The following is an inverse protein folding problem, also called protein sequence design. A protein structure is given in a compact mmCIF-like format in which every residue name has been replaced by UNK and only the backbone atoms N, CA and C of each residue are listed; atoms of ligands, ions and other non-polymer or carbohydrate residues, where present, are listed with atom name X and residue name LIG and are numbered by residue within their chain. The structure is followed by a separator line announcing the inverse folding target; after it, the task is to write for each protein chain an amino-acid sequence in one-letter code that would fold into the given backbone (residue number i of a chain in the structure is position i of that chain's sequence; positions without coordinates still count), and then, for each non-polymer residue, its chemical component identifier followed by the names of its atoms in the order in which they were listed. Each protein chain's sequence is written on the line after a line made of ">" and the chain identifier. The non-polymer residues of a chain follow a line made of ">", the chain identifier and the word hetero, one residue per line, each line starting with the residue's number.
data_IF_271037647815
#
_entry.id   IF_271037647815
#
_cell.length_a   1.000
_cell.length_b   1.000
_cell.length_c   1.000
_cell.angle_alpha   90.00
_cell.angle_beta   90.00
_cell.angle_gamma   90.00
#
_symmetry.space_group_name_H-M   'P 1'
#
loop_
_entity.id
_entity.type
_entity.pdbx_description
1 polymer ?
#
# COMPACT_ATOMS: atom_id res chain seq x y z
N UNK A 1 -35.15 43.52 -6.97
CA UNK A 1 -34.87 42.43 -8.02
C UNK A 1 -35.62 41.39 -7.52
N UNK A 2 -36.41 40.61 -7.54
CA UNK A 2 -37.02 39.46 -7.39
C UNK A 2 -36.15 38.40 -7.79
N UNK A 3 -35.30 37.33 -6.80
CA UNK A 3 -34.51 36.18 -7.26
C UNK A 3 -35.17 35.31 -7.98
N UNK A 4 -34.30 34.79 -9.08
CA UNK A 4 -34.96 33.57 -9.68
C UNK A 4 -36.02 32.34 -8.79
N UNK A 5 -35.03 31.80 -7.92
CA UNK A 5 -36.09 31.64 -6.58
C UNK A 5 -37.21 31.99 -6.27
N UNK A 6 -37.78 32.98 -5.97
CA UNK A 6 -38.92 33.38 -5.68
C UNK A 6 -40.04 32.52 -6.51
N UNK A 7 -39.70 32.23 -7.65
CA UNK A 7 -40.47 32.24 -8.72
C UNK A 7 -40.53 30.43 -8.53
N UNK A 8 -39.43 29.81 -8.41
CA UNK A 8 -39.33 28.39 -8.78
C UNK A 8 -39.12 27.75 -7.70
N UNK A 9 -39.73 28.02 -6.31
CA UNK A 9 -39.18 27.00 -5.08
C UNK A 9 -39.01 25.77 -5.09
N UNK A 10 -40.13 24.84 -6.00
CA UNK A 10 -40.07 23.42 -6.32
C UNK A 10 -38.63 23.34 -6.83
N UNK A 11 -38.56 23.45 -7.83
CA UNK A 11 -36.63 23.80 -8.16
C UNK A 11 -35.68 24.34 -7.28
N UNK A 12 -36.09 24.85 -6.19
CA UNK A 12 -34.97 25.36 -5.21
C UNK A 12 -35.08 23.92 -4.13
N UNK A 13 -35.79 23.23 -3.66
CA UNK A 13 -35.59 22.24 -3.42
C UNK A 13 -34.82 21.01 -3.77
N UNK A 14 -35.00 20.97 -4.69
CA UNK A 14 -34.77 19.49 -5.78
C UNK A 14 -33.33 19.96 -6.13
N UNK A 15 -32.75 21.48 -6.83
CA UNK A 15 -31.76 21.73 -6.49
C UNK A 15 -30.95 21.91 -5.68
N UNK A 16 -31.34 21.61 -4.13
CA UNK A 16 -30.46 21.43 -3.14
C UNK A 16 -29.89 20.10 -2.61
N UNK A 17 -31.15 19.09 -3.18
CA UNK A 17 -31.14 17.68 -2.60
C UNK A 17 -30.36 16.99 -3.71
N UNK A 18 -29.80 17.24 -5.14
CA UNK A 18 -29.67 16.86 -5.94
C UNK A 18 -27.60 17.38 -5.42
N UNK A 19 -27.42 18.88 -5.01
CA UNK A 19 -26.70 19.05 -4.72
C UNK A 19 -25.83 18.59 -3.72
N UNK A 20 -26.79 18.14 -2.75
CA UNK A 20 -26.06 17.50 -1.44
C UNK A 20 -25.95 15.69 -2.02
N UNK A 21 -26.93 14.79 -2.48
CA UNK A 21 -26.08 13.82 -2.95
C UNK A 21 -25.26 13.56 -3.54
N UNK A 22 -24.88 14.66 -4.21
CA UNK A 22 -23.56 14.28 -5.98
C UNK A 22 -22.37 14.69 -4.54
N UNK A 23 -22.41 15.84 -3.98
CA UNK A 23 -21.14 16.12 -2.64
C UNK A 23 -21.16 14.97 -1.74
N UNK A 24 -21.86 14.16 -1.86
CA UNK A 24 -21.36 12.62 -0.65
C UNK A 24 -20.79 11.96 -1.42
N UNK A 25 -20.99 11.94 -2.71
CA UNK A 25 -20.47 10.68 -3.45
C UNK A 25 -18.77 10.42 -3.42
N UNK A 26 -17.98 9.43 -3.13
CA UNK A 26 -16.76 9.10 -3.06
C UNK A 26 -15.85 10.08 -4.33
N UNK A 27 -16.70 10.23 -5.41
CA UNK A 27 -15.68 10.51 -6.31
C UNK A 27 -15.08 12.03 -6.56
N UNK A 28 -16.24 12.41 -5.60
CA UNK A 28 -15.59 14.56 -5.83
C UNK A 28 -15.63 14.82 -6.64
N UNK A 29 -16.12 14.25 -7.89
CA UNK A 29 -16.43 15.21 -9.40
C UNK A 29 -17.31 16.31 -9.50
N UNK A 30 -18.13 16.56 -8.55
CA UNK A 30 -19.48 17.59 -8.76
C UNK A 30 -19.03 19.32 -8.72
N UNK A 31 -19.52 19.75 -9.51
CA UNK A 31 -18.78 20.86 -10.40
C UNK A 31 -20.60 22.18 -10.67
N UNK A 32 -20.36 23.35 -10.40
CA UNK A 32 -21.10 24.48 -10.54
C UNK A 32 -21.99 23.74 -11.99
N UNK A 33 -21.06 23.51 -13.01
CA UNK A 33 -21.89 23.64 -13.75
C UNK A 33 -22.64 22.15 -14.46
N UNK A 34 -22.55 20.89 -13.61
CA UNK A 34 -23.64 20.19 -13.61
C UNK A 34 -24.80 20.25 -12.81
N UNK A 35 -24.87 21.49 -11.78
CA UNK A 35 -26.15 22.17 -11.09
C UNK A 35 -26.83 23.01 -11.53
N UNK A 36 -26.04 23.36 -12.51
CA UNK A 36 -26.68 24.52 -14.17
C UNK A 36 -27.54 23.66 -14.72
N UNK A 37 -26.51 22.60 -15.37
CA UNK A 37 -27.32 21.60 -16.48
C UNK A 37 -28.51 20.85 -15.61
N UNK A 38 -28.70 20.44 -14.23
CA UNK A 38 -29.55 19.92 -13.43
C UNK A 38 -30.54 21.02 -13.51
N UNK A 39 -30.10 22.21 -13.28
CA UNK A 39 -31.53 22.93 -12.90
C UNK A 39 -32.15 23.30 -14.26
N UNK A 40 -31.03 23.74 -14.97
CA UNK A 40 -31.98 23.65 -16.39
C UNK A 40 -32.97 22.73 -17.12
N UNK A 41 -32.54 21.50 -16.84
CA UNK A 41 -33.31 20.45 -17.09
C UNK A 41 -34.68 20.10 -16.11
N UNK A 42 -34.13 20.68 -15.00
CA UNK A 42 -36.09 20.87 -14.02
C UNK A 42 -36.79 21.75 -14.35
N UNK A 43 -36.26 23.03 -15.27
CA UNK A 43 -37.11 23.80 -15.48
C UNK A 43 -37.98 23.57 -16.42
N UNK A 44 -37.39 23.15 -17.24
CA UNK A 44 -38.25 22.87 -18.77
C UNK A 44 -39.52 21.61 -18.42
N UNK A 45 -38.70 20.88 -17.37
CA UNK A 45 -39.34 19.32 -17.49
C UNK A 45 -40.93 19.66 -16.71
N UNK A 46 -40.58 20.50 -15.22
CA UNK A 46 -41.65 21.72 -15.20
C UNK A 46 -42.28 22.55 -15.79
N UNK A 47 -41.78 23.49 -16.32
CA UNK A 47 -42.78 24.23 -16.81
C UNK A 47 -43.66 24.04 -18.40
N UNK A 48 -43.42 22.42 -18.50
CA UNK A 48 -43.67 22.22 -20.02
C UNK A 48 -42.88 22.79 -21.41
N UNK A 49 -41.83 23.71 -21.13
CA UNK A 49 -41.67 24.36 -22.43
C UNK A 49 -40.49 23.59 -23.12
N UNK A 50 -39.92 23.77 -24.17
CA UNK A 50 -39.24 23.24 -25.26
C UNK A 50 -37.89 23.84 -24.94
N UNK A 51 -36.68 23.36 -24.60
CA UNK A 51 -35.53 24.35 -24.83
C UNK A 51 -35.24 24.07 -26.20
N UNK A 52 -34.38 25.43 -26.87
CA UNK A 52 -34.13 25.40 -28.08
C UNK A 52 -33.15 25.27 -28.46
N UNK A 53 -32.71 24.22 -29.27
CA UNK A 53 -31.06 24.47 -29.84
C UNK A 53 -30.19 26.05 -29.59
N UNK A 54 -28.89 25.69 -28.61
CA UNK A 54 -28.40 26.62 -28.49
C UNK A 54 -28.75 27.68 -27.39
N UNK A 55 -29.64 28.19 -26.72
CA UNK A 55 -30.47 28.87 -25.43
C UNK A 55 -29.40 28.70 -24.74
N UNK A 56 -29.18 29.64 -23.97
CA UNK A 56 -28.55 29.74 -22.81
C UNK A 56 -29.25 29.20 -21.40
N UNK A 57 -28.27 28.44 -20.63
CA UNK A 57 -28.71 27.45 -19.46
C UNK A 57 -29.82 29.10 -18.65
N UNK A 58 -30.79 28.17 -18.14
CA UNK A 58 -31.83 28.85 -17.88
C UNK A 58 -31.34 29.76 -15.93
N UNK A 59 -29.98 28.76 -15.11
CA UNK A 59 -29.69 29.67 -14.79
C UNK A 59 -28.03 29.04 -14.54
N UNK A 60 -27.23 30.61 -14.40
CA UNK A 60 -26.12 30.74 -15.38
C UNK A 60 -24.80 29.89 -14.38
N UNK A 61 -23.95 29.46 -14.86
CA UNK A 61 -22.48 28.37 -13.90
C UNK A 61 -22.20 29.58 -12.45
N UNK A 62 -22.03 30.91 -13.33
CA UNK A 62 -21.61 31.46 -12.04
C UNK A 62 -22.77 31.91 -10.87
N UNK A 63 -24.03 31.99 -11.21
CA UNK A 63 -25.44 32.21 -10.42
C UNK A 63 -24.94 30.45 -9.82
N UNK A 64 -24.89 29.63 -10.15
CA UNK A 64 -24.53 28.53 -9.62
C UNK A 64 -24.15 28.33 -8.67
N UNK A 65 -22.91 29.08 -8.94
CA UNK A 65 -21.66 29.18 -8.05
C UNK A 65 -22.23 29.95 -6.49
N UNK A 66 -22.77 30.57 -7.03
CA UNK A 66 -23.11 31.94 -5.68
C UNK A 66 -24.22 30.59 -4.87
N UNK A 67 -25.14 30.49 -5.65
CA UNK A 67 -26.15 28.95 -5.04
C UNK A 67 -25.80 28.62 -4.29
N UNK A 68 -24.69 27.46 -4.96
CA UNK A 68 -24.15 26.39 -3.54
C UNK A 68 -23.01 27.00 -2.57
N UNK A 69 -22.59 28.26 -2.87
CA UNK A 69 -21.95 29.39 -1.49
C UNK A 69 -23.53 29.98 -0.30
N UNK A 70 -24.21 30.05 -1.23
CA UNK A 70 -25.61 30.34 -0.04
C UNK A 70 -25.96 29.35 0.60
N UNK A 71 -26.01 28.45 0.15
CA UNK A 71 -26.22 27.22 0.56
C UNK A 71 -25.53 26.56 1.60
N UNK A 72 -24.29 26.69 1.61
CA UNK A 72 -23.23 26.25 2.63
C UNK A 72 -22.37 25.43 2.15
N UNK A 73 -22.63 25.49 0.74
CA UNK A 73 -21.55 24.60 0.34
C UNK A 73 -20.11 25.44 0.32
N UNK A 74 -18.56 25.19 0.20
CA UNK A 74 -17.66 25.16 0.11
C UNK A 74 -16.86 25.06 -1.58
N UNK A 75 -16.38 25.64 -1.91
CA UNK A 75 -15.59 24.72 -3.05
C UNK A 75 -13.89 24.91 -2.33
N UNK A 76 -13.33 23.74 -2.35
CA UNK A 76 -12.02 23.42 -1.55
C UNK A 76 -11.12 22.70 -3.13
N UNK A 77 -10.28 23.42 -3.42
CA UNK A 77 -9.44 22.63 -3.99
C UNK A 77 -8.94 21.24 -3.50
N UNK A 78 -9.09 20.01 -4.06
CA UNK A 78 -8.75 19.04 -3.76
C UNK A 78 -7.43 18.00 -3.57
N UNK A 79 -6.62 19.12 -3.25
CA UNK A 79 -5.12 19.24 -2.87
C UNK A 79 -4.66 17.97 -1.39
N UNK A 80 -5.96 17.61 -1.27
CA UNK A 80 -5.78 16.16 -0.91
C UNK A 80 -6.68 15.15 -1.05
N UNK A 81 -5.69 14.88 -2.31
CA UNK A 81 -6.63 13.48 -2.96
C UNK A 81 -7.49 12.22 -2.24
N UNK A 82 -8.58 12.01 -2.33
CA UNK A 82 -9.15 11.49 -0.97
C UNK A 82 -8.04 9.95 -1.55
N UNK A 83 -7.85 9.44 -0.37
CA UNK A 83 -6.70 8.40 0.19
C UNK A 83 -6.13 7.64 -1.54
N UNK A 84 -5.60 8.13 -2.35
CA UNK A 84 -5.71 7.26 -3.45
C UNK A 84 -5.04 5.96 -3.37
N UNK A 85 -5.99 5.11 -3.23
CA UNK A 85 -5.87 3.18 -2.51
C UNK A 85 -4.66 3.20 -3.09
N UNK A 86 -3.77 3.29 -2.21
CA UNK A 86 -2.15 2.44 -2.11
C UNK A 86 -2.17 1.34 -3.12
N UNK A 87 -3.44 0.72 -2.80
CA UNK A 87 -3.69 -1.02 -3.38
C UNK A 87 -3.59 -0.89 -4.90
N UNK A 88 -3.66 -0.06 -5.58
CA UNK A 88 -3.81 0.24 -7.26
C UNK A 88 -2.90 0.88 -7.70
N UNK A 89 -1.44 0.88 -7.07
CA UNK A 89 -0.14 1.62 -7.83
C UNK A 89 0.23 0.06 -8.14
N UNK A 90 0.76 0.65 -9.85
CA UNK A 90 1.25 -0.47 -10.52
C UNK A 90 2.16 -1.80 -9.81
N UNK A 91 2.98 -1.02 -8.70
CA UNK A 91 4.41 -1.54 -7.45
C UNK A 91 3.53 -2.39 -6.74
N UNK A 92 2.60 -2.12 -6.39
CA UNK A 92 1.67 -2.42 -4.82
C UNK A 92 0.98 -3.83 -5.60
N UNK A 93 0.09 -3.56 -6.59
CA UNK A 93 -0.07 -4.73 -7.55
C UNK A 93 0.71 -5.89 -7.95
N UNK A 94 1.98 -5.41 -8.55
CA UNK A 94 2.80 -6.46 -8.36
C UNK A 94 3.06 -6.86 -7.12
N UNK A 95 3.12 -6.53 -6.11
CA UNK A 95 3.82 -6.91 -4.54
C UNK A 95 2.69 -7.89 -4.48
N UNK A 96 1.29 -7.97 -4.25
CA UNK A 96 0.13 -8.48 -4.40
C UNK A 96 0.07 -9.62 -5.01
N UNK A 97 0.38 -9.56 -6.44
CA UNK A 97 0.48 -11.12 -7.18
C UNK A 97 1.48 -11.34 -6.60
N UNK A 98 2.75 -11.38 -6.39
CA UNK A 98 3.93 -11.98 -6.12
C UNK A 98 3.66 -12.84 -4.48
N UNK A 99 3.18 -11.92 -4.11
CA UNK A 99 2.61 -12.50 -2.37
C UNK A 99 2.06 -13.82 -2.91
N UNK A 100 0.44 -13.42 -3.10
CA UNK A 100 -0.84 -14.38 -3.98
C UNK A 100 -0.16 -15.67 -3.93
N UNK A 101 1.02 -15.76 -5.21
CA UNK A 101 1.15 -16.60 -5.85
C UNK A 101 2.59 -17.63 -5.49
N UNK A 102 3.09 -16.50 -4.31
CA UNK A 102 3.77 -17.81 -3.42
C UNK A 102 3.31 -18.65 -2.53
N UNK A 103 1.75 -18.15 -2.02
CA UNK A 103 0.67 -19.25 -1.08
C UNK A 103 0.65 -20.17 -2.22
N UNK A 104 -0.32 -19.72 -3.15
CA UNK A 104 -0.56 -20.68 -4.52
C UNK A 104 0.45 -21.83 -4.77
N UNK A 105 1.82 -21.20 -5.25
CA UNK A 105 2.48 -22.58 -5.48
C UNK A 105 3.41 -23.24 -4.38
N UNK A 106 2.90 -22.66 -2.90
CA UNK A 106 3.53 -23.72 -1.46
C UNK A 106 1.79 -23.89 -0.78
N UNK A 107 0.81 -23.95 -1.49
CA UNK A 107 -0.53 -24.37 -0.92
C UNK A 107 -0.10 -26.04 -0.01
N UNK A 108 0.33 -27.13 -0.47
CA UNK A 108 0.67 -28.11 0.15
C UNK A 108 2.26 -28.16 1.01
N UNK A 109 2.45 -27.06 1.52
CA UNK A 109 2.90 -26.91 2.38
C UNK A 109 2.88 -26.05 3.16
N UNK A 110 1.74 -25.27 3.24
CA UNK A 110 0.58 -24.37 4.40
C UNK A 110 0.00 -25.02 5.22
N UNK A 111 -0.20 -24.54 6.54
CA UNK A 111 -1.51 -24.77 6.97
C UNK A 111 -2.93 -24.10 6.43
N UNK A 112 -3.70 -25.03 6.11
CA UNK A 112 -5.17 -24.44 5.73
C UNK A 112 -6.24 -25.04 6.51
N UNK A 113 -7.45 -24.63 6.84
CA UNK A 113 -8.48 -24.40 7.24
C UNK A 113 -9.57 -24.99 6.79
N UNK A 114 -10.37 -26.35 6.84
CA UNK A 114 -11.88 -26.47 5.93
C UNK A 114 -12.88 -25.55 5.82
N UNK A 115 -13.45 -25.60 4.51
CA UNK A 115 -14.30 -24.44 4.81
C UNK A 115 -15.74 -25.56 4.91
N UNK A 116 -16.08 -24.85 6.01
CA UNK A 116 -17.60 -25.58 7.13
C UNK A 116 -18.16 -25.17 8.12
N UNK A 117 -18.77 -25.55 8.74
CA UNK A 117 -20.25 -25.21 9.99
C UNK A 117 -18.67 -25.18 11.30
N UNK A 118 -18.28 -26.45 11.38
CA UNK A 118 -17.03 -27.16 12.22
C UNK A 118 -15.78 -26.97 11.42
N UNK A 119 -15.14 -26.18 11.39
CA UNK A 119 -13.38 -26.01 10.93
C UNK A 119 -12.20 -27.02 11.27
N UNK A 120 -12.01 -27.30 10.58
CA UNK A 120 -11.01 -28.24 10.84
C UNK A 120 -9.58 -27.92 10.37
N UNK A 121 -8.63 -28.33 11.07
CA UNK A 121 -7.44 -28.13 10.45
C UNK A 121 -6.66 -28.99 9.39
N UNK A 122 -6.27 -28.65 7.93
CA UNK A 122 -5.43 -29.66 6.89
C UNK A 122 -4.35 -29.41 7.42
N UNK A 123 -2.78 -30.57 7.47
CA UNK A 123 -2.03 -30.59 7.82
C UNK A 123 -1.21 -30.32 5.99
N UNK A 124 -0.30 -29.69 5.48
CA UNK A 124 0.48 -30.23 5.00
C UNK A 124 0.68 -31.34 4.11
N UNK A 125 0.67 -31.33 2.88
CA UNK A 125 1.19 -32.86 2.32
C UNK A 125 2.84 -32.94 2.59
N UNK A 126 3.12 -31.62 2.14
CA UNK A 126 4.99 -31.91 2.45
C UNK A 126 5.52 -31.14 3.51
N UNK A 127 6.78 -30.80 3.53
CA UNK A 127 7.38 -30.56 4.56
C UNK A 127 7.12 -29.31 4.88
N UNK A 128 6.46 -28.94 6.15
CA UNK A 128 5.83 -27.81 5.79
C UNK A 128 7.01 -26.73 6.16
N UNK A 129 6.49 -25.45 5.18
CA UNK A 129 7.43 -24.47 5.21
C UNK A 129 6.77 -23.28 6.33
N UNK A 130 5.18 -23.61 6.76
CA UNK A 130 5.19 -22.63 7.38
C UNK A 130 4.11 -22.66 8.96
N UNK A 131 5.01 -21.94 9.52
CA UNK A 131 4.16 -21.67 10.90
C UNK A 131 3.49 -19.96 10.49
N UNK A 132 2.11 -19.88 10.43
CA UNK A 132 2.03 -18.44 10.56
C UNK A 132 1.24 -18.33 12.16
N UNK A 133 2.40 -17.79 12.38
CA UNK A 133 2.23 -16.66 13.99
C UNK A 133 1.67 -17.97 14.95
N UNK A 134 2.48 -18.31 16.28
CA UNK A 134 2.40 -18.03 17.34
C UNK A 134 2.73 -19.23 18.42
N UNK A 135 2.49 -20.21 17.60
CA UNK A 135 2.84 -21.93 18.55
C UNK A 135 3.79 -22.75 17.61
N UNK A 136 4.86 -23.20 18.24
CA UNK A 136 5.87 -24.36 17.82
C UNK A 136 6.62 -24.30 16.74
N UNK A 137 7.69 -24.29 17.03
CA UNK A 137 9.23 -24.62 16.60
C UNK A 137 9.14 -25.26 15.42
N UNK A 138 9.22 -24.92 14.41
CA UNK A 138 10.32 -25.11 13.60
C UNK A 138 10.24 -24.36 12.27
N UNK A 139 10.69 -22.77 12.46
CA UNK A 139 10.37 -21.93 11.24
C UNK A 139 10.89 -21.56 10.07
N UNK A 140 10.11 -22.31 8.89
CA UNK A 140 11.18 -22.47 7.66
C UNK A 140 10.55 -20.98 7.08
N UNK A 141 9.48 -20.13 6.98
CA UNK A 141 8.72 -19.07 6.66
C UNK A 141 8.43 -18.12 7.70
N UNK A 142 8.66 -16.78 7.79
CA UNK A 142 8.12 -16.11 8.28
C UNK A 142 7.29 -14.71 7.73
N UNK A 143 6.03 -14.47 8.17
CA UNK A 143 5.92 -13.63 7.47
C UNK A 143 5.27 -12.39 8.22
N UNK A 144 6.09 -10.74 7.39
CA UNK A 144 6.07 -9.72 7.83
C UNK A 144 5.35 -8.56 7.61
N UNK A 145 4.67 -7.47 8.22
CA UNK A 145 4.42 -6.57 7.81
C UNK A 145 5.90 -5.82 7.19
N UNK A 146 5.62 -4.81 5.97
CA UNK A 146 5.94 -4.21 4.93
C UNK A 146 6.50 -2.70 5.41
N UNK A 147 6.82 -3.06 7.17
CA UNK A 147 7.42 -1.53 7.65
C UNK A 147 8.30 -1.55 7.14
N UNK A 148 9.32 -0.19 7.18
CA UNK A 148 10.36 0.83 6.38
C UNK A 148 11.28 0.02 7.26
N UNK A 149 11.30 -0.14 9.08
CA UNK A 149 12.05 -0.98 10.04
C UNK A 149 12.56 -2.41 9.14
N UNK A 150 11.76 -2.98 8.86
CA UNK A 150 11.94 -4.99 8.27
C UNK A 150 11.81 -4.98 6.94
N UNK A 151 12.12 -3.81 5.94
CA UNK A 151 12.41 -3.70 4.64
C UNK A 151 13.83 -2.88 4.36
N UNK A 152 13.96 -2.35 5.59
CA UNK A 152 15.15 -1.51 5.62
C UNK A 152 16.80 -2.18 4.75
N UNK A 153 17.33 -1.99 3.72
CA UNK A 153 18.33 -2.55 3.27
C UNK A 153 19.53 -2.00 4.22
N UNK A 154 20.67 -2.56 3.77
CA UNK A 154 22.15 -2.01 4.15
C UNK A 154 22.60 -0.80 3.37
N UNK A 155 22.09 -0.65 2.00
CA UNK A 155 22.33 0.52 1.14
C UNK A 155 21.77 0.38 -0.19
N UNK A 156 21.10 1.24 -0.60
CA UNK A 156 20.57 1.98 -2.08
C UNK A 156 21.19 2.33 -2.70
N UNK A 157 21.26 2.22 -4.03
CA UNK A 157 21.84 3.08 -5.18
C UNK A 157 21.65 4.18 -5.16
N UNK A 158 20.24 5.12 -4.56
CA UNK A 158 20.01 6.03 -4.15
C UNK A 158 20.87 6.99 -2.94
N UNK A 159 21.80 6.12 -2.44
CA UNK A 159 22.54 6.36 -1.20
C UNK A 159 23.60 6.81 -1.93
N UNK A 160 24.25 6.50 -2.67
CA UNK A 160 25.34 7.00 -3.86
C UNK A 160 25.03 7.82 -4.70
N UNK A 161 26.62 8.82 -4.74
CA UNK A 161 26.59 9.88 -5.44
C UNK A 161 26.87 9.61 -6.85
N UNK A 162 26.66 10.52 -8.13
CA UNK A 162 27.10 10.87 -9.45
C UNK A 162 29.16 10.33 -9.22
N UNK A 163 29.45 11.81 -8.41
CA UNK A 163 31.01 11.63 -8.97
C UNK A 163 31.72 10.92 -7.80
N UNK A 164 33.19 11.09 -8.05
CA UNK A 164 34.21 10.77 -6.83
C UNK A 164 34.39 11.69 -5.88
N UNK A 165 34.26 11.32 -4.13
CA UNK A 165 34.53 11.70 -3.35
C UNK A 165 33.00 12.09 -2.66
N UNK A 166 32.28 11.84 -3.54
CA UNK A 166 30.25 12.33 -2.64
C UNK A 166 30.28 11.24 -1.76
N UNK A 167 29.03 11.19 -1.41
CA UNK A 167 28.17 10.48 -0.27
C UNK A 167 28.23 9.11 -0.81
N UNK A 168 28.91 7.98 -0.07
CA UNK A 168 28.63 6.57 -0.14
C UNK A 168 28.54 5.99 1.38
N UNK A 169 27.52 4.97 1.78
CA UNK A 169 27.07 4.59 2.79
C UNK A 169 27.30 3.45 3.66
N UNK A 170 28.51 2.99 2.87
CA UNK A 170 29.25 1.33 3.05
C UNK A 170 30.80 1.56 2.50
N UNK A 171 31.38 1.10 2.82
CA UNK A 171 32.88 0.59 2.69
C UNK A 171 32.79 -0.32 1.49
N UNK A 172 32.17 -1.61 1.52
CA UNK A 172 32.38 -2.53 0.19
C UNK A 172 30.65 -2.71 -0.19
N UNK A 173 30.48 -3.61 -0.85
CA UNK A 173 29.37 -4.25 -1.23
C UNK A 173 29.47 -5.56 -2.11
N UNK A 174 28.98 -6.54 -0.99
CA UNK A 174 28.88 -8.33 -1.17
C UNK A 174 27.81 -8.10 -1.68
N UNK A 175 28.10 -8.74 -3.27
CA UNK A 175 26.66 -9.78 -3.91
C UNK A 175 27.31 -10.88 -4.51
N UNK A 176 26.43 -11.51 -5.20
CA UNK A 176 26.39 -13.09 -6.24
C UNK A 176 26.06 -12.77 -7.58
N UNK A 177 27.15 -12.86 -8.45
CA UNK A 177 27.02 -12.25 -9.74
C UNK A 177 26.02 -13.53 -10.16
N UNK A 178 25.75 -13.13 -11.75
CA UNK A 178 24.98 -14.39 -12.62
C UNK A 178 25.14 -15.54 -12.46
N UNK A 179 27.29 -15.76 -12.29
CA UNK A 179 27.48 -17.10 -12.61
C UNK A 179 27.40 -17.76 -10.99
N UNK A 180 26.63 -17.09 -9.73
CA UNK A 180 26.52 -17.51 -8.65
C UNK A 180 27.65 -17.26 -7.73
N UNK A 181 29.06 -16.49 -8.22
CA UNK A 181 29.80 -16.55 -7.92
C UNK A 181 29.47 -15.08 -6.56
N UNK A 182 30.31 -15.36 -5.40
CA UNK A 182 30.53 -14.37 -4.42
C UNK A 182 31.26 -13.24 -5.01
N UNK A 183 31.29 -11.92 -4.51
CA UNK A 183 31.58 -10.66 -5.31
C UNK A 183 31.72 -10.09 -4.49
N UNK A 184 33.03 -9.31 -4.36
CA UNK A 184 33.02 -8.25 -3.03
C UNK A 184 33.22 -7.05 -4.25
N UNK A 185 32.56 -5.35 -4.35
CA UNK A 185 33.09 -4.26 -4.30
C UNK A 185 33.51 -3.35 -3.25
N UNK A 186 34.64 -2.79 -3.69
CA UNK A 186 35.26 -2.12 -2.80
C UNK A 186 34.46 -0.63 -3.08
N UNK A 187 33.88 0.27 -2.21
CA UNK A 187 33.54 1.58 -2.82
C UNK A 187 34.54 2.62 -2.29
N UNK A 188 35.73 2.56 -2.37
CA UNK A 188 36.68 3.62 -1.89
C UNK A 188 37.69 2.80 -3.03
N UNK A 189 38.37 4.30 -3.45
CA UNK A 189 39.67 3.95 -4.01
C UNK A 189 41.14 3.56 -2.97
N UNK A 190 41.80 2.39 -3.27
CA UNK A 190 42.50 1.89 -2.55
C UNK A 190 43.94 2.48 -2.56
N UNK A 191 44.16 3.04 -3.95
CA UNK A 191 45.62 3.53 -4.59
C UNK A 191 45.07 4.42 -5.49
N UNK A 192 46.03 5.35 -6.10
CA UNK A 192 46.25 6.69 -6.77
C UNK A 192 45.93 7.64 -6.26
N UNK A 193 45.36 8.81 -6.83
CA UNK A 193 45.16 10.00 -7.01
C UNK A 193 43.86 10.40 -5.91
N UNK A 194 43.39 9.38 -6.20
CA UNK A 194 41.98 9.48 -5.68
C UNK A 194 41.62 8.43 -4.50
N UNK A 195 42.76 7.57 -3.71
CA UNK A 195 42.61 6.92 -2.66
C UNK A 195 42.45 7.44 -1.29
N UNK A 196 41.65 6.65 -0.84
CA UNK A 196 40.68 7.16 0.19
C UNK A 196 39.20 7.95 -0.19
N UNK A 197 39.05 8.43 -1.67
CA UNK A 197 37.90 9.13 -1.53
C UNK A 197 37.27 7.95 -2.09
N UNK A 198 35.53 8.36 -1.20
CA UNK A 198 34.53 7.36 -2.22
C UNK A 198 34.57 6.93 -4.00
N UNK A 199 33.75 5.78 -4.54
CA UNK A 199 34.09 5.95 -5.85
C UNK A 199 32.32 6.30 -6.07
N UNK A 200 31.98 7.05 -6.89
CA UNK A 200 30.83 7.40 -7.27
C UNK A 200 29.88 6.55 -8.68
N UNK A 201 28.86 6.37 -8.37
CA UNK A 201 28.30 5.47 -9.60
C UNK A 201 28.28 5.25 -10.80
N UNK A 202 29.39 6.48 -10.95
CA UNK A 202 29.43 5.83 -12.57
C UNK A 202 31.13 5.44 -12.35
N UNK A 203 31.73 5.69 -11.63
CA UNK A 203 32.82 4.51 -11.22
C UNK A 203 32.71 3.16 -10.98
N UNK A 204 31.39 3.10 -9.94
CA UNK A 204 31.15 1.79 -9.81
C UNK A 204 30.32 1.02 -11.04
N UNK A 205 29.71 1.36 -11.74
CA UNK A 205 29.33 1.33 -12.99
C UNK A 205 30.21 0.54 -14.26
N UNK A 206 31.88 1.47 -14.34
CA UNK A 206 32.47 1.07 -15.39
C UNK A 206 33.01 -1.22 -14.41
N UNK A 207 33.50 -0.94 -12.69
CA UNK A 207 33.67 -1.89 -12.36
C UNK A 207 32.82 -3.04 -12.71
N UNK A 208 31.41 -2.91 -12.24
CA UNK A 208 30.72 -3.59 -12.76
C UNK A 208 30.32 -4.32 -14.38
N UNK A 209 31.41 -3.26 -15.16
CA UNK A 209 31.59 -3.56 -16.74
C UNK A 209 29.80 -3.63 -17.17
N UNK A 210 29.22 -2.49 -16.34
CA UNK A 210 27.70 -1.63 -17.48
C UNK A 210 28.19 -0.63 -18.58
N UNK A 211 27.53 -1.04 -19.40
CA UNK A 211 27.49 0.46 -20.72
C UNK A 211 26.36 1.40 -19.77
N UNK A 212 27.77 2.42 -19.75
CA UNK A 212 26.81 3.62 -19.68
C UNK A 212 26.96 4.80 -20.57
N UNK A 213 26.29 5.29 -21.29
CA UNK A 213 26.20 6.56 -22.04
C UNK A 213 26.96 7.54 -21.93
N UNK A 214 27.89 8.43 -22.29
CA UNK A 214 28.32 9.61 -22.18
C UNK A 214 27.83 10.60 -21.47
N UNK A 215 27.65 11.74 -20.57
CA UNK A 215 27.18 12.68 -19.80
C UNK A 215 25.59 12.00 -18.94
N UNK A 216 25.24 11.04 -19.33
CA UNK A 216 24.05 9.98 -18.20
C UNK A 216 24.00 10.99 -16.93
N UNK A 217 22.54 11.31 -16.92
CA UNK A 217 22.26 12.18 -15.86
C UNK A 217 22.33 10.59 -14.59
N UNK A 218 21.88 11.59 -13.02
CA UNK A 218 22.13 10.40 -11.86
C UNK A 218 21.04 9.44 -12.11
N UNK A 219 19.41 10.42 -12.17
CA UNK A 219 18.56 9.38 -12.37
C UNK A 219 18.48 8.51 -13.12
N UNK A 220 19.19 8.43 -14.46
CA UNK A 220 19.33 7.38 -15.51
C UNK A 220 19.94 6.29 -15.22
N UNK A 221 21.48 6.62 -14.34
CA UNK A 221 22.48 5.91 -13.89
C UNK A 221 21.99 5.35 -12.46
N UNK A 222 20.93 5.47 -11.47
CA UNK A 222 20.26 5.08 -10.92
C UNK A 222 19.82 4.18 -11.13
N UNK A 223 18.31 4.19 -12.40
CA UNK A 223 17.59 3.07 -12.81
C UNK A 223 18.69 2.11 -13.75
N UNK A 224 19.73 2.41 -13.99
CA UNK A 224 20.35 1.43 -15.08
C UNK A 224 21.09 0.47 -13.68
N UNK A 225 21.54 0.98 -13.06
CA UNK A 225 22.42 -0.24 -11.61
C UNK A 225 21.24 -0.40 -10.87
N UNK A 226 19.79 -0.25 -10.32
CA UNK A 226 19.06 -0.81 -10.28
C UNK A 226 18.43 -2.26 -9.85
N UNK A 227 18.97 -2.66 -11.40
CA UNK A 227 18.66 -4.03 -11.53
C UNK A 227 19.90 -4.69 -11.48
N UNK A 228 20.59 -4.21 -11.04
CA UNK A 228 21.91 -4.66 -10.91
C UNK A 228 22.24 -5.70 -9.34
N UNK A 229 22.51 -7.08 -9.67
CA UNK A 229 23.02 -8.08 -8.29
C UNK A 229 23.24 -7.35 -7.44
N UNK A 230 24.98 -6.45 -7.55
CA UNK A 230 25.26 -5.45 -6.30
C UNK A 230 24.28 -4.98 -5.50
N UNK A 231 23.12 -4.20 -6.08
CA UNK A 231 21.97 -3.45 -5.63
C UNK A 231 20.45 -4.04 -5.76
N UNK A 232 20.57 -5.21 -5.94
CA UNK A 232 19.47 -6.10 -5.40
C UNK A 232 20.11 -6.63 -3.55
N UNK A 233 20.04 -5.66 -3.23
CA UNK A 233 20.12 -5.85 -1.39
C UNK A 233 18.45 -6.53 -0.73
N UNK A 234 19.52 -7.59 -0.11
CA UNK A 234 17.94 -8.21 0.75
C UNK A 234 17.97 -7.32 2.18
N UNK A 235 17.00 -6.96 2.80
CA UNK A 235 17.11 -6.49 3.95
C UNK A 235 17.40 -6.81 4.76
N UNK A 236 18.03 -6.51 6.38
CA UNK A 236 18.63 -6.83 7.03
C UNK A 236 17.90 -8.66 7.55
N UNK A 237 16.84 -8.33 7.48
CA UNK A 237 15.35 -9.34 7.81
C UNK A 237 15.56 -10.59 7.29
N UNK A 238 15.46 -10.29 5.91
CA UNK A 238 15.82 -11.79 4.83
C UNK A 238 17.58 -12.14 5.02
N UNK A 239 18.75 -10.81 5.13
CA UNK A 239 19.59 -11.38 6.05
C UNK A 239 19.76 -12.46 7.02
N UNK A 240 19.16 -11.91 7.97
CA UNK A 240 18.94 -12.82 9.18
C UNK A 240 18.32 -14.31 9.12
N UNK A 241 17.39 -14.35 8.04
CA UNK A 241 16.71 -15.26 7.72
C UNK A 241 17.42 -16.44 6.84
N UNK A 242 18.17 -16.02 5.87
CA UNK A 242 18.99 -16.75 5.61
C UNK A 242 20.37 -17.59 6.39
N UNK A 243 20.42 -16.69 7.52
CA UNK A 243 21.55 -17.70 8.24
C UNK A 243 20.66 -18.51 9.25
N UNK A 244 19.91 -18.68 9.62
CA UNK A 244 19.17 -19.02 9.88
C UNK A 244 17.66 -20.50 9.03
N UNK A 245 18.32 -20.26 7.71
CA UNK A 245 17.25 -20.81 7.37
C UNK A 245 16.00 -20.82 6.84
N UNK A 246 15.41 -19.54 7.06
CA UNK A 246 14.28 -19.21 7.33
C UNK A 246 13.92 -18.11 6.04
N UNK A 247 12.55 -18.12 5.48
CA UNK A 247 12.51 -17.16 4.37
C UNK A 247 11.86 -16.55 4.97
N UNK A 248 11.96 -15.34 4.54
CA UNK A 248 11.30 -13.89 5.02
C UNK A 248 10.95 -13.67 4.04
N UNK A 249 8.85 -13.32 3.96
CA UNK A 249 8.05 -12.59 2.93
C UNK A 249 7.48 -11.51 3.79
N UNK A 250 7.51 -10.51 3.43
CA UNK A 250 6.99 -9.54 3.51
C UNK A 250 5.52 -9.37 2.76
N UNK A 251 4.25 -8.99 3.77
CA UNK A 251 2.88 -8.34 3.25
C UNK A 251 3.13 -7.32 2.41
N UNK A 252 2.07 -7.15 1.01
CA UNK A 252 1.75 -6.91 0.46
C UNK A 252 1.77 -5.34 0.73
N UNK A 253 2.33 -3.84 0.55
CA UNK A 253 1.63 -2.86 0.93
C UNK A 253 0.24 -2.42 0.87
N UNK A 254 -0.14 -1.88 1.39
CA UNK A 254 -1.62 -1.07 1.71
C UNK A 254 -3.03 -2.64 2.30
N UNK A 255 -2.46 -3.66 2.07
CA UNK A 255 -3.17 -5.09 2.24
C UNK A 255 -3.33 -5.95 3.44
N UNK A 256 -4.11 -4.58 4.55
CA UNK A 256 -4.21 -5.81 5.63
C UNK A 256 -4.57 -6.72 5.99
N UNK A 257 -5.78 -6.93 5.31
CA UNK A 257 -6.34 -8.29 5.21
C UNK A 257 -5.89 -9.63 5.18
N UNK A 258 -4.32 -9.64 4.33
CA UNK A 258 -2.88 -10.54 3.67
C UNK A 258 -2.13 -10.49 5.00
N UNK A 259 -2.37 -9.82 6.01
CA UNK A 259 -1.70 -9.97 7.18
C UNK A 259 -2.39 -10.78 8.33
N UNK A 260 -2.36 -11.90 9.14
CA UNK A 260 -2.98 -12.22 9.75
C UNK A 260 -2.67 -11.95 11.46
N UNK A 261 -1.50 -11.28 11.11
CA UNK A 261 -1.10 -10.35 12.44
C UNK A 261 -2.18 -9.28 13.12
N UNK A 262 -2.54 -8.46 11.91
CA UNK A 262 -3.47 -7.29 12.03
C UNK A 262 -4.65 -8.01 12.77
N UNK A 263 -5.34 -8.82 12.10
CA UNK A 263 -6.53 -9.60 13.30
C UNK A 263 -6.12 -10.15 14.80
N UNK A 264 -4.85 -10.58 14.70
CA UNK A 264 -4.87 -10.82 16.00
C UNK A 264 -4.29 -9.25 17.05
N UNK A 265 -3.67 -8.60 16.57
CA UNK A 265 -3.48 -7.19 17.18
C UNK A 265 -4.66 -6.70 17.32
N UNK A 266 -5.82 -6.82 16.32
CA UNK A 266 -7.10 -6.09 16.70
C UNK A 266 -7.89 -6.51 17.84
N UNK A 267 -8.16 -8.26 18.01
CA UNK A 267 -8.45 -8.84 18.76
C UNK A 267 -7.48 -8.74 20.12
N UNK A 268 -6.41 -8.27 20.65
CA UNK A 268 -5.86 -7.98 21.47
C UNK A 268 -6.35 -6.85 22.41
N UNK A 269 -5.63 -5.87 21.48
CA UNK A 269 -6.49 -4.30 21.23
C UNK A 269 -8.27 -4.07 21.68
N UNK A 270 -8.92 -5.27 21.39
CA UNK A 270 -10.08 -4.78 21.50
C UNK A 270 -10.71 -5.56 23.16
N UNK A 271 -10.08 -6.75 23.40
CA UNK A 271 -9.62 -7.17 24.79
C UNK A 271 -9.12 -6.56 26.09
N UNK A 272 -7.89 -5.40 25.61
CA UNK A 272 -7.08 -4.84 26.50
C UNK A 272 -7.78 -3.41 26.89
N UNK A 273 -9.07 -3.03 25.20
CA UNK A 273 -9.51 -1.78 25.71
C UNK A 273 -11.24 -1.77 26.54
N UNK A 274 -11.07 -2.65 26.52
CA UNK A 274 -12.77 -3.56 27.73
C UNK A 274 -12.23 -3.55 28.88
N UNK A 275 -11.08 -4.02 29.29
CA UNK A 275 -10.52 -4.33 30.72
C UNK A 275 -9.46 -3.15 31.62
N UNK A 276 -8.82 -2.28 30.35
CA UNK A 276 -8.29 -1.63 30.50
C UNK A 276 -8.81 -0.32 31.53
N UNK A 277 -7.85 0.00 32.88
CA UNK A 277 -8.26 1.18 33.54
C UNK A 277 -7.50 2.59 33.33
N UNK A 278 -6.22 2.01 32.11
CA UNK A 278 -5.44 3.29 31.32
C UNK A 278 -4.24 3.39 32.14
N UNK A 279 -3.57 2.48 33.35
CA UNK A 279 -2.51 2.55 33.94
C UNK A 279 -1.64 1.39 33.43
N UNK A 280 -0.76 2.16 33.52
CA UNK A 280 0.94 1.28 32.78
C UNK A 280 0.66 -0.15 33.30
N UNK A 281 0.70 -0.11 34.92
CA UNK A 281 0.27 -1.96 35.61
C UNK A 281 -0.45 -2.71 34.94
N UNK A 282 -1.72 -1.84 35.05
CA UNK A 282 -3.27 -2.76 34.37
C UNK A 282 -3.13 -2.96 33.09
N UNK A 283 -1.96 -2.22 32.01
CA UNK A 283 -1.71 -2.86 30.45
C UNK A 283 -0.85 -4.06 30.33
N UNK A 284 0.04 -3.96 31.17
CA UNK A 284 1.00 -5.25 31.40
C UNK A 284 0.41 -6.29 31.68
N UNK A 285 -0.10 -6.43 32.85
CA UNK A 285 -1.26 -7.57 33.57
C UNK A 285 -2.04 -8.18 32.29
N UNK A 286 -2.77 -7.09 30.91
CA UNK A 286 -3.92 -7.82 30.75
C UNK A 286 -2.96 -7.83 28.96
N UNK A 287 -1.87 -7.59 28.73
CA UNK A 287 -1.40 -8.24 27.47
C UNK A 287 -1.34 -9.93 27.29
N UNK A 288 -1.01 -10.57 27.95
CA UNK A 288 -0.87 -11.94 28.72
C UNK A 288 -2.16 -12.63 28.23
N UNK A 289 -2.91 -11.81 29.02
CA UNK A 289 -4.40 -12.12 29.41
C UNK A 289 -5.22 -11.98 27.97
N UNK A 290 -4.88 -11.07 27.12
CA UNK A 290 -5.27 -10.30 26.34
C UNK A 290 -5.07 -11.57 24.74
N UNK A 291 -3.95 -12.57 25.03
CA UNK A 291 -4.00 -13.62 24.37
C UNK A 291 -3.89 -14.89 24.51
N UNK A 292 -4.19 -15.03 26.10
CA UNK A 292 -4.87 -16.35 26.42
C UNK A 292 -6.71 -16.59 26.04
N UNK A 293 -6.78 -15.25 26.24
CA UNK A 293 -8.18 -14.93 25.46
C UNK A 293 -8.41 -15.20 24.27
N UNK A 294 -7.47 -14.84 23.26
CA UNK A 294 -7.25 -15.42 21.89
C UNK A 294 -7.27 -16.40 21.29
N UNK A 295 -6.18 -17.27 21.84
CA UNK A 295 -6.02 -18.86 22.32
C UNK A 295 -7.47 -19.53 22.59
N UNK A 296 -7.69 -19.50 23.22
CA UNK A 296 -8.88 -20.37 24.46
C UNK A 296 -10.31 -19.82 23.08
N UNK A 297 -10.44 -18.64 22.43
CA UNK A 297 -11.57 -18.33 21.87
C UNK A 297 -11.14 -18.98 20.08
N UNK A 298 -9.95 -19.90 19.76
CA UNK A 298 -10.00 -19.95 18.82
C UNK A 298 -9.89 -18.94 17.36
N UNK A 299 -9.23 -17.91 18.09
CA UNK A 299 -9.76 -16.89 16.69
C UNK A 299 -8.83 -16.79 15.82
N UNK A 300 -7.32 -16.97 15.78
CA UNK A 300 -6.70 -17.64 14.84
C UNK A 300 -6.83 -18.63 13.76
N UNK A 301 -8.28 -19.57 13.75
CA UNK A 301 -9.21 -20.18 12.91
C UNK A 301 -10.09 -19.29 11.93
N UNK A 302 -10.58 -18.17 12.92
CA UNK A 302 -11.30 -17.38 11.88
C UNK A 302 -10.02 -16.83 10.70
N UNK A 303 -9.01 -15.98 11.34
CA UNK A 303 -7.96 -15.62 10.51
C UNK A 303 -7.31 -16.18 9.58
N UNK A 304 -7.04 -17.21 9.77
CA UNK A 304 -6.28 -18.27 8.72
C UNK A 304 -7.13 -18.54 7.64
N UNK A 305 -8.59 -19.00 7.79
CA UNK A 305 -9.77 -18.58 6.64
C UNK A 305 -9.88 -17.22 6.13
N UNK A 306 -10.09 -16.31 6.58
CA UNK A 306 -10.15 -14.96 6.17
C UNK A 306 -8.81 -14.49 4.98
N UNK A 307 -8.04 -14.86 5.72
CA UNK A 307 -6.80 -15.17 4.51
C UNK A 307 -6.52 -15.56 3.44
N UNK A 308 -6.57 -17.17 3.43
CA UNK A 308 -7.00 -17.62 2.57
C UNK A 308 -8.12 -17.72 1.56
N UNK A 309 -9.08 -17.07 2.03
CA UNK A 309 -10.25 -16.02 1.15
C UNK A 309 -9.60 -15.13 0.43
N UNK A 310 -9.29 -14.27 1.21
CA UNK A 310 -8.65 -13.24 0.78
C UNK A 310 -7.63 -13.34 -0.93
N UNK A 311 -6.49 -14.43 -0.42
CA UNK A 311 -5.44 -14.67 -1.64
C UNK A 311 -6.59 -15.25 -2.34
N UNK A 312 -7.92 -16.22 -2.40
CA UNK A 312 -8.16 -17.13 -3.74
C UNK A 312 -9.44 -15.31 -4.02
N UNK A 313 -9.87 -14.45 -3.71
CA UNK A 313 -10.65 -13.55 -3.85
C UNK A 313 -9.69 -13.18 -5.16
N UNK A 314 -8.84 -12.58 -4.82
CA UNK A 314 -7.33 -11.93 -5.44
C UNK A 314 -6.67 -12.47 -7.01
N UNK A 315 -6.70 -13.77 -6.91
CA UNK A 315 -6.53 -14.80 -7.41
C UNK A 315 -8.03 -14.62 -8.29
N UNK A 316 -8.73 -14.33 -7.97
CA UNK A 316 -10.07 -14.75 -8.69
C UNK A 316 -9.93 -13.08 -9.66
N UNK A 317 -9.65 -12.63 -9.50
CA UNK A 317 -9.83 -10.65 -9.74
C UNK A 317 -10.50 -10.27 -9.32
N UNK A 318 -11.68 -10.59 -7.84
CA UNK A 318 -12.44 -10.13 -6.95
C UNK A 318 -11.76 -8.80 -6.32
N UNK A 319 -12.38 -7.79 -6.28
CA UNK A 319 -11.67 -7.08 -4.86
C UNK A 319 -12.18 -7.60 -3.57
N UNK A 320 -11.67 -7.51 -2.39
CA UNK A 320 -11.70 -7.97 -1.55
C UNK A 320 -12.37 -6.60 -0.39
#
# INVERSE_FOLDING_TARGET
>A
MSDFWDYFLDILDDAKAYAFERCTEKSASFTSMDLALEIDKMFYEQTGTVKQPGSPLIRSVPSCRLDLKSWGFSFKENGQRPYYEGHEKPGVIQDRKNFIQFFLDHKDQCYTVSDGVQPVWNLPLRKPYIALLLLVLVLALVVCDNARTHTAKSHSVYDFNKKIGGKCPVEAIEYIDTDGKKKVLQCFFAKGVNKGKSKGLAEIAKELKVKVPDGVKLANLRSLLSGHPAFKTKSKLEILGDKYGVTVLFCPRYHCELNPTEGLWASMKLYVRRHTDQTYPTMLRLIPESRKNFEDRKIYIKLIRRFWRAIKAYNDRQSY
#
